data_IF_078981830140
#
_entry.id   IF_078981830140
#
_cell.length_a   1.000
_cell.length_b   1.000
_cell.length_c   1.000
_cell.angle_alpha   90.00
_cell.angle_beta   90.00
_cell.angle_gamma   90.00
#
_symmetry.space_group_name_H-M   'P 1'
#
loop_
_entity.id
_entity.type
_entity.pdbx_description
1 polymer ?
#
# COMPACT_ATOMS: atom_id res chain seq x y z
N UNK A 1 -7.94 7.74 18.02
CA UNK A 1 -7.10 6.81 16.81
C UNK A 1 -6.79 7.59 15.86
N UNK A 2 -5.28 7.11 15.09
CA UNK A 2 -4.98 8.01 13.98
C UNK A 2 -5.86 6.96 12.84
N UNK A 3 -6.57 8.15 11.92
CA UNK A 3 -7.22 7.62 10.86
C UNK A 3 -6.25 7.18 9.56
N UNK A 4 -6.53 5.93 9.22
CA UNK A 4 -5.46 5.48 8.27
C UNK A 4 -6.38 5.25 6.72
N UNK A 5 -5.85 5.48 5.63
CA UNK A 5 -6.24 4.79 4.14
C UNK A 5 -5.59 3.77 3.37
N UNK A 6 -6.68 3.30 3.29
CA UNK A 6 -6.05 1.65 2.96
C UNK A 6 -5.81 1.76 1.15
N UNK A 7 -4.87 1.56 0.62
CA UNK A 7 -4.55 0.77 -0.59
C UNK A 7 -4.77 -0.76 -0.54
N UNK A 8 -5.21 -1.45 -1.65
CA UNK A 8 -5.06 -2.69 -1.95
C UNK A 8 -4.60 -2.78 -3.67
N UNK A 9 -4.15 -4.02 -3.81
CA UNK A 9 -3.78 -4.16 -5.04
C UNK A 9 -3.46 -6.11 -5.51
N UNK A 10 -3.96 -6.56 -6.85
CA UNK A 10 -3.59 -7.87 -6.65
C UNK A 10 -2.34 -7.84 -7.37
N UNK A 11 -1.49 -7.35 -7.15
CA UNK A 11 0.09 -7.61 -7.15
C UNK A 11 0.80 -8.06 -6.03
N UNK A 12 1.49 -9.12 -6.13
CA UNK A 12 2.38 -9.91 -5.37
C UNK A 12 3.21 -9.18 -4.52
N UNK A 13 3.31 -9.40 -2.94
CA UNK A 13 4.15 -8.39 -2.21
C UNK A 13 5.58 -8.39 -2.84
N UNK A 14 6.18 -8.91 -2.96
CA UNK A 14 7.71 -8.71 -3.85
C UNK A 14 7.72 -8.07 -4.52
N UNK A 15 6.15 -7.74 -5.79
CA UNK A 15 6.58 -6.64 -6.74
C UNK A 15 6.29 -5.24 -6.53
N UNK A 16 5.34 -5.04 -4.96
CA UNK A 16 5.12 -3.88 -4.24
C UNK A 16 6.05 -3.52 -3.40
N UNK A 17 7.07 -4.29 -3.00
CA UNK A 17 8.28 -3.70 -2.34
C UNK A 17 9.14 -3.21 -2.75
N UNK A 18 9.29 -4.16 -4.34
CA UNK A 18 10.39 -3.00 -5.52
C UNK A 18 10.07 -2.07 -5.78
N UNK A 19 8.74 -1.53 -6.16
CA UNK A 19 8.01 -0.16 -6.68
C UNK A 19 8.48 0.93 -5.27
N UNK A 20 8.05 0.96 -3.86
CA UNK A 20 8.23 1.24 -2.81
C UNK A 20 9.79 1.44 -2.95
N UNK A 21 10.46 0.51 -2.44
CA UNK A 21 12.50 1.24 -2.66
C UNK A 21 12.76 1.55 -3.90
N UNK A 22 11.66 1.54 -5.00
CA UNK A 22 12.92 2.83 -6.30
C UNK A 22 11.94 3.61 -6.12
N UNK A 23 10.79 3.98 -5.82
CA UNK A 23 9.92 5.31 -6.42
C UNK A 23 9.33 6.05 -5.60
N UNK A 24 9.23 5.43 -4.01
CA UNK A 24 8.80 6.23 -3.01
C UNK A 24 9.95 6.46 -1.97
N UNK A 25 11.36 6.34 -2.20
CA UNK A 25 12.35 6.69 -1.71
C UNK A 25 11.88 6.49 0.20
N UNK A 26 11.67 5.14 0.48
CA UNK A 26 11.30 5.21 1.78
C UNK A 26 12.47 5.71 2.84
N UNK A 27 12.19 6.73 3.99
CA UNK A 27 13.56 6.90 4.62
C UNK A 27 13.52 5.48 6.03
N UNK A 28 13.23 4.86 5.92
CA UNK A 28 13.43 3.14 6.64
C UNK A 28 12.43 2.37 5.97
N UNK A 29 12.91 1.28 5.69
CA UNK A 29 12.16 0.04 5.28
C UNK A 29 12.67 -1.06 5.92
N UNK A 30 11.75 -1.71 6.95
CA UNK A 30 11.63 -2.68 8.04
C UNK A 30 10.76 -3.81 7.58
N UNK A 31 11.61 -5.24 7.99
CA UNK A 31 10.60 -6.11 7.94
C UNK A 31 10.00 -6.68 9.36
N UNK A 32 8.97 -6.96 10.03
CA UNK A 32 8.89 -7.57 10.92
C UNK A 32 7.89 -9.09 10.80
N UNK A 33 8.96 -10.03 11.58
CA UNK A 33 8.30 -11.09 11.56
C UNK A 33 9.31 -12.19 10.54
N UNK A 34 9.85 -13.53 11.55
CA UNK A 34 10.76 -14.77 10.49
C UNK A 34 9.70 -15.20 9.31
N UNK A 35 9.84 -14.55 8.11
CA UNK A 35 9.33 -14.40 6.71
C UNK A 35 9.01 -13.40 5.71
N UNK A 36 9.22 -12.58 6.43
CA UNK A 36 9.32 -11.30 5.10
C UNK A 36 7.56 -10.72 4.94
N UNK A 37 6.49 -11.20 5.96
CA UNK A 37 5.11 -10.83 5.28
C UNK A 37 4.28 -9.79 5.82
N UNK A 38 5.27 -8.36 6.66
CA UNK A 38 4.68 -7.45 6.32
C UNK A 38 6.11 -6.51 6.68
N UNK A 39 6.39 -5.64 6.11
CA UNK A 39 6.62 -4.36 5.61
C UNK A 39 6.58 -3.09 6.41
N UNK A 40 7.14 -2.62 6.78
CA UNK A 40 7.06 -1.07 7.41
C UNK A 40 8.16 0.25 6.70
N UNK A 41 7.48 1.40 6.40
CA UNK A 41 7.94 2.21 6.23
C UNK A 41 7.59 3.58 6.47
N UNK A 42 8.27 4.93 6.84
CA UNK A 42 8.27 5.99 6.84
C UNK A 42 8.50 6.86 4.87
N UNK A 43 7.86 7.34 4.93
CA UNK A 43 7.83 8.65 3.50
C UNK A 43 8.65 9.90 4.20
N UNK A 44 9.33 10.09 3.03
CA UNK A 44 9.98 11.37 3.25
C UNK A 44 9.23 12.67 3.89
N UNK A 45 8.12 12.72 3.54
CA UNK A 45 7.20 13.89 4.05
C UNK A 45 6.68 13.14 5.29
N UNK A 46 6.54 12.21 5.65
CA UNK A 46 6.30 11.35 7.31
C UNK A 46 4.69 10.97 7.32
N UNK A 47 4.38 10.28 6.38
CA UNK A 47 3.48 9.56 6.71
C UNK A 47 4.22 8.04 6.82
N UNK A 48 3.56 7.97 7.50
CA UNK A 48 3.51 5.73 7.81
C UNK A 48 2.89 5.07 7.28
N UNK A 49 3.35 3.98 6.50
CA UNK A 49 3.01 3.04 5.95
C UNK A 49 3.11 1.64 6.10
N UNK A 50 2.19 0.69 6.35
CA UNK A 50 2.34 -0.99 6.62
C UNK A 50 1.86 -1.34 5.58
N UNK A 51 3.14 -2.25 5.11
CA UNK A 51 2.37 -3.31 3.69
C UNK A 51 2.68 -4.78 4.58
N UNK A 52 1.33 -5.66 4.25
CA UNK A 52 1.18 -7.27 3.89
C UNK A 52 0.48 -7.74 2.87
N UNK A 53 0.58 -8.74 2.62
CA UNK A 53 -0.13 -9.79 1.73
C UNK A 53 -1.11 -10.20 2.60
N UNK A 54 -2.68 -10.42 2.68
CA UNK A 54 -3.38 -11.35 2.60
C UNK A 54 -4.37 -12.20 1.59
N UNK A 55 -4.93 -13.54 2.03
CA UNK A 55 -5.21 -14.34 1.40
C UNK A 55 -6.67 -14.08 1.16
N UNK A 56 -7.14 -13.80 0.02
CA UNK A 56 -9.13 -13.50 -0.28
C UNK A 56 -9.51 -15.08 -0.24
N UNK A 57 -10.11 -15.56 0.75
CA UNK A 57 -10.45 -16.89 0.82
C UNK A 57 -11.59 -16.97 0.00
N UNK A 58 -12.60 -15.62 -0.40
CA UNK A 58 -13.13 -16.28 -1.06
C UNK A 58 -13.27 -16.35 -2.45
N UNK A 59 -12.12 -15.84 -2.87
CA UNK A 59 -11.86 -16.30 -4.43
C UNK A 59 -10.44 -17.04 -4.52
N UNK A 60 -9.49 -17.38 -3.25
CA UNK A 60 -8.09 -18.18 -3.56
C UNK A 60 -6.89 -17.28 -4.05
N UNK A 61 -7.28 -15.90 -4.22
CA UNK A 61 -6.18 -14.47 -4.23
C UNK A 61 -5.40 -14.35 -3.36
N UNK A 62 -3.82 -14.16 -3.83
CA UNK A 62 -3.37 -13.23 -2.82
C UNK A 62 -3.68 -12.04 -2.88
N UNK A 63 -3.64 -10.99 -2.03
CA UNK A 63 -3.78 -9.67 -2.56
C UNK A 63 -2.51 -8.94 -1.54
N UNK A 64 -1.89 -7.80 -1.78
CA UNK A 64 -1.26 -7.19 -0.97
C UNK A 64 -1.83 -6.12 -1.12
N UNK A 65 -2.35 -5.61 0.32
CA UNK A 65 -2.84 -4.26 1.26
C UNK A 65 -1.64 -3.35 1.93
N UNK A 66 -1.89 -1.96 1.50
CA UNK A 66 -0.81 -0.93 2.34
C UNK A 66 -1.78 0.05 3.22
N UNK A 67 -1.70 0.07 4.59
CA UNK A 67 -2.27 0.77 5.49
C UNK A 67 -1.32 2.51 5.55
N UNK A 68 -2.50 3.41 5.53
CA UNK A 68 -1.22 4.31 5.60
C UNK A 68 -1.93 5.29 6.24
N UNK A 69 -0.86 5.91 7.47
CA UNK A 69 -1.19 6.89 8.24
C UNK A 69 -0.58 8.16 7.69
N UNK A 70 -1.16 9.15 7.59
CA UNK A 70 -0.28 10.71 6.83
C UNK A 70 -0.64 11.59 7.82
N UNK A 71 0.38 11.10 8.75
CA UNK A 71 0.79 12.04 10.22
C UNK A 71 1.02 13.65 9.85
N UNK A 72 2.30 13.85 9.17
CA UNK A 72 2.63 14.50 8.47
C UNK A 72 2.40 15.40 7.31
N UNK A 73 2.27 14.38 6.90
CA UNK A 73 2.20 14.55 5.02
C UNK A 73 0.78 14.34 4.32
N UNK A 74 -0.10 14.65 4.87
CA UNK A 74 -1.60 15.09 4.00
C UNK A 74 -1.59 14.58 2.16
N UNK A 75 -2.29 13.54 2.07
CA UNK A 75 -2.46 13.28 0.82
C UNK A 75 -0.99 12.51 0.25
N UNK A 76 -0.39 11.78 0.90
CA UNK A 76 0.62 10.52 0.87
C UNK A 76 0.00 9.23 0.39
N UNK A 77 -0.93 9.11 0.91
CA UNK A 77 -1.74 7.83 0.31
C UNK A 77 -2.17 8.11 -1.41
N UNK A 78 -2.84 9.22 -1.46
CA UNK A 78 -3.22 9.59 -3.29
C UNK A 78 -1.98 9.62 -3.85
N UNK A 79 -0.52 9.60 -3.17
CA UNK A 79 0.74 10.27 -3.84
C UNK A 79 1.10 8.52 -4.12
N UNK A 80 1.11 7.22 -3.14
CA UNK A 80 1.32 6.18 -2.99
C UNK A 80 0.10 5.41 -4.02
N UNK A 81 -0.86 5.56 -4.03
CA UNK A 81 -1.62 4.84 -5.14
C UNK A 81 -1.38 5.78 -6.56
N UNK A 82 -1.08 6.99 -7.03
CA UNK A 82 -0.35 7.29 -8.09
C UNK A 82 0.98 6.06 -8.43
N UNK A 83 1.62 6.51 -7.76
CA UNK A 83 2.59 5.61 -8.12
C UNK A 83 2.77 3.69 -7.89
N UNK A 84 1.52 3.51 -7.52
CA UNK A 84 1.18 2.32 -7.42
C UNK A 84 0.75 1.72 -8.81
N UNK A 85 -0.49 2.69 -9.22
CA UNK A 85 -0.86 2.89 -10.53
C UNK A 85 -0.37 2.96 -11.51
N UNK A 86 0.44 4.14 -11.43
CA UNK A 86 1.74 3.56 -13.07
C UNK A 86 2.81 2.75 -12.47
N UNK A 87 3.25 2.03 -11.78
CA UNK A 87 4.34 1.16 -11.83
C UNK A 87 3.98 -0.32 -11.92
N UNK A 88 2.43 -0.46 -11.56
CA UNK A 88 1.60 -1.99 -11.86
C UNK A 88 1.05 -1.95 -12.88
N UNK A 89 0.57 -3.02 -13.37
CA UNK A 89 0.18 -3.91 -14.06
C UNK A 89 -1.51 -4.19 -13.95
N UNK A 90 -1.03 -4.59 -12.29
CA UNK A 90 -2.63 -5.37 -11.60
C UNK A 90 -3.47 -4.17 -10.98
N UNK A 91 -4.42 -4.28 -10.85
CA UNK A 91 -5.41 -3.72 -10.18
C UNK A 91 -5.11 -2.62 -9.01
N UNK A 92 -5.20 -1.90 -8.69
CA UNK A 92 -4.34 -1.10 -7.58
C UNK A 92 -6.12 -0.17 -7.19
N UNK A 93 -6.85 -0.46 -6.23
CA UNK A 93 -7.63 0.50 -5.36
C UNK A 93 -7.46 1.16 -4.30
N UNK A 94 -7.78 2.02 -4.35
CA UNK A 94 -7.80 3.59 -2.94
C UNK A 94 -8.93 3.47 -2.47
N UNK A 95 -9.05 3.45 -1.04
CA UNK A 95 -10.12 3.15 -0.41
C UNK A 95 -10.17 4.92 0.71
N UNK A 96 -11.37 5.32 0.92
CA UNK A 96 -11.62 6.34 1.73
C UNK A 96 -10.78 5.94 3.12
N UNK A 97 -10.62 7.20 3.72
CA UNK A 97 -10.18 7.00 5.15
C UNK A 97 -10.83 6.20 6.35
N UNK A 98 -10.87 5.14 6.84
CA UNK A 98 -11.36 4.07 7.60
C UNK A 98 -12.65 3.36 7.05
N UNK A 99 -12.65 3.38 5.79
CA UNK A 99 -14.07 2.90 5.37
C UNK A 99 -13.48 1.95 4.24
N UNK A 100 -14.50 1.31 4.09
CA UNK A 100 -14.67 0.46 3.23
C UNK A 100 -14.97 1.16 1.52
N UNK A 101 -15.04 2.80 1.23
CA UNK A 101 -16.19 2.86 0.54
C UNK A 101 -14.35 3.18 -0.67
N UNK A 102 -14.96 3.28 -1.80
CA UNK A 102 -13.74 3.06 -2.99
C UNK A 102 -13.42 4.66 -3.51
N UNK A 103 -12.80 5.03 -3.47
CA UNK A 103 -12.31 6.44 -3.71
C UNK A 103 -11.36 6.38 -4.89
N UNK A 104 -10.82 5.61 -5.75
CA UNK A 104 -10.55 5.45 -6.84
C UNK A 104 -9.89 4.05 -7.14
N UNK A 105 -9.82 3.49 -8.52
CA UNK A 105 -9.28 2.61 -9.06
C UNK A 105 -8.54 2.25 -10.45
N UNK A 106 -7.07 1.82 -10.63
CA UNK A 106 -6.15 1.72 -11.87
C UNK A 106 -6.40 0.72 -12.27
N UNK A 107 -6.15 -0.01 -13.32
CA UNK A 107 -6.20 -0.90 -14.07
C UNK A 107 -7.10 -2.28 -13.76
N UNK A 108 -8.45 -1.73 -13.85
CA UNK A 108 -9.38 -2.66 -13.52
C UNK A 108 -10.14 -2.79 -15.63
N UNK A 109 -9.11 -4.22 -15.89
CA UNK A 109 -9.53 -4.85 -16.82
C UNK A 109 -10.32 -6.25 -17.13
#
# INVERSE_FOLDING_TARGET
MSTSTEITTDAELGKVIRVVEKFLEPVSLTSDGGEGKVFRFGTPGGAYVTVSSDLKIEVDEIESWLDIYEQTEPGAAQRIYQVLAEQLSERVTLFAPDSADVVAEANVS
#
